data_IF_335721104662
#
_entry.id   IF_335721104662
#
_cell.length_a   1.000
_cell.length_b   1.000
_cell.length_c   1.000
_cell.angle_alpha   90.00
_cell.angle_beta   90.00
_cell.angle_gamma   90.00
#
_symmetry.space_group_name_H-M   'P 1'
#
loop_
_entity.id
_entity.type
_entity.pdbx_description
1 polymer ?
#
# COMPACT_ATOMS: atom_id res chain seq x y z
N UNK A 1 -23.05 46.85 -37.46
CA UNK A 1 -21.26 46.09 -38.31
C UNK A 1 -20.35 46.33 -37.31
N UNK A 2 -19.69 45.43 -36.53
CA UNK A 2 -18.62 45.69 -35.27
C UNK A 2 -17.18 45.93 -36.31
N UNK A 3 -15.83 46.56 -35.83
CA UNK A 3 -15.10 46.85 -36.57
C UNK A 3 -14.10 45.51 -37.33
N UNK A 4 -14.18 44.66 -36.60
CA UNK A 4 -13.56 42.96 -36.91
C UNK A 4 -14.88 42.79 -38.24
N UNK A 5 -16.12 42.81 -38.23
CA UNK A 5 -16.86 42.27 -39.37
C UNK A 5 -16.54 42.88 -40.04
N UNK A 6 -16.11 44.20 -40.47
CA UNK A 6 -16.02 45.30 -41.34
C UNK A 6 -14.39 45.02 -42.36
N UNK A 7 -13.48 44.57 -41.26
CA UNK A 7 -12.49 43.84 -41.68
C UNK A 7 -12.22 42.33 -42.46
N UNK A 8 -13.25 41.70 -41.94
CA UNK A 8 -13.18 40.30 -42.24
C UNK A 8 -14.30 40.09 -43.58
N UNK A 9 -15.14 41.03 -43.77
CA UNK A 9 -16.24 41.44 -44.50
C UNK A 9 -16.53 42.86 -45.62
N UNK A 10 -15.12 42.91 -46.59
CA UNK A 10 -15.22 44.07 -46.86
C UNK A 10 -16.65 44.51 -48.09
N UNK A 11 -17.29 43.09 -48.76
CA UNK A 11 -18.30 42.78 -49.38
C UNK A 11 -19.76 43.20 -48.20
N UNK A 12 -19.79 42.27 -47.47
CA UNK A 12 -21.22 43.06 -46.69
C UNK A 12 -21.55 44.24 -46.34
N UNK A 13 -20.11 44.70 -46.16
CA UNK A 13 -19.94 46.31 -45.36
C UNK A 13 -20.33 47.05 -46.39
N UNK A 14 -19.62 47.17 -48.21
CA UNK A 14 -20.24 47.79 -49.27
C UNK A 14 -21.47 47.84 -49.65
N UNK A 15 -22.61 46.25 -48.99
CA UNK A 15 -24.13 46.34 -49.60
C UNK A 15 -24.52 47.27 -48.37
N UNK A 16 -24.50 47.21 -47.17
CA UNK A 16 -25.34 48.17 -46.01
C UNK A 16 -25.18 49.75 -46.47
N UNK A 17 -23.66 50.07 -46.31
CA UNK A 17 -23.39 51.39 -47.16
C UNK A 17 -24.12 51.73 -48.49
N UNK A 18 -24.03 50.33 -49.72
CA UNK A 18 -25.02 51.41 -50.92
C UNK A 18 -26.02 51.32 -50.89
N UNK A 19 -26.83 50.21 -49.89
CA UNK A 19 -27.85 50.58 -49.57
C UNK A 19 -28.69 51.89 -48.70
N UNK A 20 -27.70 51.95 -47.58
CA UNK A 20 -28.43 53.04 -47.18
C UNK A 20 -27.82 54.96 -48.02
N UNK A 21 -27.45 54.56 -48.40
CA UNK A 21 -26.83 55.90 -49.55
C UNK A 21 -27.79 55.75 -50.54
N UNK A 22 -28.28 54.93 -50.92
CA UNK A 22 -29.10 54.86 -52.07
C UNK A 22 -30.67 54.83 -51.91
N UNK A 23 -30.66 54.84 -50.39
CA UNK A 23 -31.85 55.57 -50.11
C UNK A 23 -32.13 56.77 -50.04
N UNK A 24 -31.02 57.40 -49.71
CA UNK A 24 -31.05 59.00 -49.74
C UNK A 24 -30.53 59.27 -50.94
N UNK A 25 -30.14 58.92 -51.88
CA UNK A 25 -30.19 59.65 -53.00
C UNK A 25 -31.48 59.19 -54.00
N UNK A 26 -32.30 58.49 -53.70
CA UNK A 26 -33.59 57.84 -54.70
C UNK A 26 -34.45 59.83 -54.28
N UNK A 27 -34.74 60.12 -53.23
CA UNK A 27 -34.95 61.73 -52.90
C UNK A 27 -34.57 62.20 -54.16
N UNK A 28 -33.39 62.77 -54.33
CA UNK A 28 -33.06 63.34 -55.56
C UNK A 28 -33.09 62.21 -56.96
N UNK A 29 -33.46 61.46 -57.30
CA UNK A 29 -33.85 60.71 -58.45
C UNK A 29 -32.68 59.71 -59.03
N UNK A 30 -31.49 59.54 -58.20
CA UNK A 30 -29.90 59.35 -58.29
C UNK A 30 -30.20 58.25 -58.47
N UNK A 31 -28.98 57.25 -59.04
CA UNK A 31 -28.88 55.97 -58.87
C UNK A 31 -27.53 55.01 -58.60
N UNK A 32 -26.98 54.91 -58.00
CA UNK A 32 -25.74 54.22 -58.13
C UNK A 32 -25.12 53.42 -58.78
N UNK A 33 -24.57 53.31 -59.84
CA UNK A 33 -24.03 51.45 -60.41
C UNK A 33 -23.42 50.90 -60.05
N UNK A 34 -22.23 51.60 -59.59
CA UNK A 34 -20.96 50.90 -59.03
C UNK A 34 -20.70 51.63 -58.08
N UNK A 35 -20.12 50.87 -56.54
CA UNK A 35 -19.48 51.72 -55.45
C UNK A 35 -17.57 51.03 -55.62
N UNK A 36 -16.80 51.51 -55.51
CA UNK A 36 -16.08 50.52 -55.21
C UNK A 36 -15.54 51.12 -53.55
N UNK A 37 -15.43 50.66 -52.58
CA UNK A 37 -14.46 50.84 -51.51
C UNK A 37 -13.10 50.85 -51.79
N UNK A 38 -12.32 51.80 -51.66
CA UNK A 38 -10.67 52.28 -51.52
C UNK A 38 -9.77 51.31 -50.83
N UNK A 39 -9.60 52.05 -49.48
CA UNK A 39 -8.59 50.81 -48.56
C UNK A 39 -9.05 51.79 -47.31
N UNK A 40 -9.37 51.21 -45.87
CA UNK A 40 -9.94 51.42 -44.95
C UNK A 40 -7.95 51.67 -44.49
N UNK A 41 -7.87 52.91 -43.73
CA UNK A 41 -6.83 53.05 -43.53
C UNK A 41 -7.06 54.10 -41.85
N UNK A 42 -6.05 53.94 -40.48
CA UNK A 42 -6.20 54.03 -39.46
C UNK A 42 -5.85 55.49 -39.81
N UNK A 43 -6.64 55.89 -38.97
CA UNK A 43 -6.63 57.88 -38.74
C UNK A 43 -5.16 58.15 -38.18
N UNK A 44 -4.27 58.98 -38.73
CA UNK A 44 -2.81 59.41 -38.44
C UNK A 44 -2.88 59.53 -36.53
N UNK A 45 -1.94 58.50 -35.63
CA UNK A 45 -1.42 58.27 -34.42
C UNK A 45 -2.68 56.99 -33.56
N UNK A 46 -3.16 56.44 -34.87
CA UNK A 46 -3.98 55.14 -34.06
C UNK A 46 -3.28 54.40 -35.00
N UNK A 47 -2.89 53.07 -34.55
CA UNK A 47 -2.33 51.65 -35.39
C UNK A 47 -3.34 50.37 -35.36
N UNK A 48 -5.00 50.81 -34.63
CA UNK A 48 -5.79 49.66 -34.85
C UNK A 48 -5.92 48.34 -35.88
N UNK A 49 -5.76 48.52 -36.92
CA UNK A 49 -5.76 47.75 -38.26
C UNK A 49 -4.23 46.89 -38.17
N UNK A 50 -3.47 47.35 -37.76
CA UNK A 50 -1.83 46.65 -37.93
C UNK A 50 -2.12 45.44 -36.47
N UNK A 51 -2.59 46.37 -35.33
CA UNK A 51 -2.80 45.31 -34.18
C UNK A 51 -3.59 43.96 -34.58
N UNK A 52 -4.95 44.49 -35.09
CA UNK A 52 -5.86 43.12 -35.59
C UNK A 52 -5.53 42.52 -36.63
N UNK A 53 -4.68 42.87 -37.60
CA UNK A 53 -3.61 41.96 -38.69
C UNK A 53 -2.77 41.15 -38.03
N UNK A 54 -2.32 42.05 -37.17
CA UNK A 54 -1.08 40.59 -36.09
C UNK A 54 -1.65 39.88 -35.31
N UNK A 55 -2.94 40.05 -34.82
CA UNK A 55 -3.59 39.39 -33.60
C UNK A 55 -4.59 38.00 -34.62
N UNK A 56 -4.90 38.40 -35.57
CA UNK A 56 -5.49 37.05 -36.85
C UNK A 56 -4.57 36.45 -37.23
N UNK A 57 -3.61 36.65 -37.38
CA UNK A 57 -2.11 35.97 -38.28
C UNK A 57 -1.94 35.22 -36.82
N UNK A 58 -1.53 35.88 -35.90
CA UNK A 58 -0.92 35.08 -34.61
C UNK A 58 -2.23 34.01 -33.58
N UNK A 59 -3.45 34.15 -33.65
CA UNK A 59 -4.21 33.56 -33.54
C UNK A 59 -4.99 32.02 -34.93
N UNK A 60 -4.03 32.29 -35.97
CA UNK A 60 -4.61 31.56 -37.23
C UNK A 60 -3.00 30.31 -36.57
N UNK A 61 -1.91 30.95 -36.13
CA UNK A 61 -0.99 30.04 -36.34
C UNK A 61 -0.97 29.45 -34.89
N UNK A 62 -1.59 29.79 -33.79
CA UNK A 62 -1.57 29.26 -32.47
C UNK A 62 -3.04 28.06 -33.15
N UNK A 63 -3.81 28.26 -33.59
CA UNK A 63 -4.87 27.05 -33.66
C UNK A 63 -4.04 26.08 -34.93
N UNK A 64 -3.64 26.22 -35.98
CA UNK A 64 -2.31 25.13 -36.46
C UNK A 64 -1.51 24.55 -35.61
N UNK A 65 -0.92 25.30 -34.71
CA UNK A 65 0.02 24.71 -33.50
C UNK A 65 -0.90 23.89 -32.90
N UNK A 66 -2.05 23.77 -32.43
CA UNK A 66 -2.65 22.90 -31.47
C UNK A 66 -3.20 22.15 -32.57
N UNK A 67 -3.37 22.20 -33.60
CA UNK A 67 -4.15 21.23 -34.18
C UNK A 67 -3.33 19.75 -34.83
N UNK A 68 -2.02 20.81 -35.05
CA UNK A 68 -0.59 19.68 -35.30
C UNK A 68 -0.35 18.94 -33.82
N UNK A 69 -0.53 19.42 -33.05
CA UNK A 69 -0.11 18.76 -31.62
C UNK A 69 -1.25 18.31 -31.23
N UNK A 70 -2.49 18.24 -31.28
CA UNK A 70 -3.69 17.26 -31.24
C UNK A 70 -3.51 16.04 -32.37
N UNK A 71 -3.14 16.47 -33.53
CA UNK A 71 -2.99 15.08 -34.72
C UNK A 71 -1.70 14.35 -34.06
N UNK A 72 -0.57 15.22 -33.63
CA UNK A 72 0.49 14.31 -33.78
C UNK A 72 0.12 13.43 -31.88
N UNK A 73 -0.63 13.86 -30.92
CA UNK A 73 -0.70 13.29 -29.47
C UNK A 73 -1.81 12.25 -30.03
N UNK A 74 -2.48 12.08 -31.46
CA UNK A 74 -3.84 11.32 -31.79
C UNK A 74 -2.97 10.55 -32.54
N UNK A 75 -1.63 10.85 -33.20
CA UNK A 75 -1.16 9.84 -34.10
C UNK A 75 -0.14 8.48 -32.78
N UNK A 76 0.65 9.34 -31.52
CA UNK A 76 1.02 8.55 -30.69
C UNK A 76 0.06 7.56 -30.13
N UNK A 77 -0.71 8.07 -29.47
CA UNK A 77 -1.69 7.15 -28.93
C UNK A 77 -2.14 5.81 -30.03
N UNK A 78 -2.14 6.10 -31.01
CA UNK A 78 -2.93 5.30 -32.08
C UNK A 78 -1.76 4.18 -32.21
N UNK A 79 -0.34 4.63 -32.09
CA UNK A 79 0.74 4.00 -32.21
C UNK A 79 1.15 3.24 -30.83
N UNK A 80 0.60 3.57 -29.78
CA UNK A 80 1.33 2.69 -28.54
C UNK A 80 0.05 2.08 -28.31
N UNK A 81 -1.09 2.30 -28.64
CA UNK A 81 -2.60 1.14 -28.50
C UNK A 81 -2.21 0.31 -29.60
N UNK A 82 -1.65 0.60 -30.70
CA UNK A 82 -1.81 -0.80 -31.35
C UNK A 82 -0.59 -1.55 -31.26
N UNK A 83 1.05 -1.19 -30.62
CA UNK A 83 2.00 -1.57 -29.78
C UNK A 83 1.30 -2.28 -28.73
N UNK A 84 0.61 -1.67 -27.67
CA UNK A 84 0.25 -2.63 -26.36
C UNK A 84 -0.26 -3.79 -26.93
N UNK A 85 -1.13 -3.69 -28.26
CA UNK A 85 -2.71 -4.92 -28.36
C UNK A 85 -1.90 -5.76 -28.91
N UNK A 86 -0.12 -5.24 -29.77
CA UNK A 86 0.77 -6.27 -30.65
C UNK A 86 0.94 -7.53 -29.35
N UNK A 87 1.79 -6.55 -28.27
CA UNK A 87 2.26 -7.46 -27.30
C UNK A 87 1.14 -8.17 -26.45
N UNK A 88 -0.03 -7.94 -26.39
CA UNK A 88 -1.14 -8.74 -25.64
C UNK A 88 -1.12 -9.72 -26.41
N UNK A 89 -1.48 -9.78 -27.68
CA UNK A 89 -1.74 -10.67 -28.72
C UNK A 89 -0.52 -11.80 -29.01
N UNK A 90 0.75 -11.15 -28.79
CA UNK A 90 1.93 -12.05 -28.68
C UNK A 90 1.96 -13.26 -27.58
N UNK A 91 1.53 -12.63 -26.20
CA UNK A 91 1.53 -12.91 -24.59
C UNK A 91 0.69 -13.80 -24.90
N UNK A 92 -0.60 -13.65 -25.70
CA UNK A 92 -2.07 -14.69 -25.40
C UNK A 92 -1.60 -16.17 -26.38
N UNK A 93 -0.86 -15.56 -27.89
CA UNK A 93 -0.37 -16.82 -28.64
C UNK A 93 0.40 -17.21 -27.93
N UNK A 94 1.80 -16.71 -27.27
CA UNK A 94 2.76 -17.72 -26.81
C UNK A 94 1.93 -18.36 -25.24
N UNK A 95 0.95 -18.12 -24.53
CA UNK A 95 0.25 -18.64 -23.86
C UNK A 95 0.02 -19.81 -24.16
N UNK A 96 -0.86 -19.87 -24.89
CA UNK A 96 -1.79 -21.18 -26.09
C UNK A 96 -0.93 -22.12 -26.42
N UNK A 97 0.27 -21.30 -27.16
CA UNK A 97 0.96 -22.15 -27.64
C UNK A 97 2.05 -23.55 -27.13
N UNK A 98 2.14 -22.57 -25.71
CA UNK A 98 2.79 -23.54 -24.58
C UNK A 98 1.48 -24.62 -23.77
N UNK A 99 0.77 -24.02 -23.87
CA UNK A 99 -0.44 -25.00 -22.99
C UNK A 99 -0.26 -26.12 -24.09
N UNK A 100 -0.80 -25.94 -25.45
CA UNK A 100 -0.85 -26.87 -26.77
C UNK A 100 0.13 -28.21 -26.71
N UNK A 101 1.74 -27.22 -26.61
CA UNK A 101 3.12 -28.04 -26.43
C UNK A 101 2.32 -28.51 -25.63
N UNK A 102 2.54 -28.37 -24.04
CA UNK A 102 2.81 -29.34 -22.92
C UNK A 102 1.42 -30.32 -22.88
N UNK A 103 0.34 -29.93 -23.77
CA UNK A 103 -0.88 -30.88 -23.83
C UNK A 103 -0.39 -32.10 -25.05
N UNK A 104 0.61 -31.98 -25.94
CA UNK A 104 0.68 -32.22 -27.00
C UNK A 104 2.09 -33.22 -26.58
N UNK A 105 3.26 -33.11 -25.53
CA UNK A 105 3.87 -33.50 -24.96
C UNK A 105 3.33 -34.47 -23.78
N UNK A 106 2.20 -33.91 -23.28
CA UNK A 106 1.16 -35.02 -22.12
C UNK A 106 0.59 -36.20 -23.24
N UNK A 107 0.01 -35.80 -23.90
CA UNK A 107 -1.06 -36.76 -24.98
C UNK A 107 0.63 -37.86 -25.28
N UNK A 108 1.45 -37.65 -26.15
CA UNK A 108 2.48 -37.84 -26.39
C UNK A 108 3.41 -38.92 -25.22
N UNK A 109 3.08 -38.40 -23.92
CA UNK A 109 3.64 -39.57 -22.79
C UNK A 109 2.73 -40.43 -22.62
N UNK A 110 1.51 -40.06 -22.85
CA UNK A 110 0.33 -41.24 -22.07
C UNK A 110 0.36 -42.13 -23.36
N UNK A 111 0.44 -42.32 -24.87
CA UNK A 111 0.83 -42.97 -25.76
C UNK A 111 2.09 -43.59 -25.80
N UNK A 112 3.22 -43.08 -25.22
CA UNK A 112 4.37 -43.89 -24.82
C UNK A 112 4.51 -44.59 -23.69
N UNK A 113 3.53 -44.26 -22.74
CA UNK A 113 3.48 -44.96 -21.72
C UNK A 113 2.36 -46.77 -21.77
N UNK A 114 1.05 -46.01 -22.57
CA UNK A 114 0.33 -47.71 -23.12
C UNK A 114 1.29 -48.18 -23.98
N UNK A 115 2.02 -47.91 -24.66
CA UNK A 115 2.80 -49.00 -25.58
C UNK A 115 3.79 -49.52 -24.60
N UNK A 116 4.24 -48.77 -24.07
CA UNK A 116 5.66 -49.52 -23.03
C UNK A 116 4.73 -50.43 -21.95
N UNK A 117 3.82 -50.42 -21.28
CA UNK A 117 2.52 -50.80 -20.56
C UNK A 117 2.74 -52.53 -21.23
N UNK A 118 1.68 -52.40 -22.70
CA UNK A 118 1.05 -53.10 -23.59
C UNK A 118 2.52 -54.27 -23.67
N UNK A 119 4.25 -53.69 -24.05
CA UNK A 119 5.10 -54.51 -24.34
C UNK A 119 5.36 -54.49 -22.94
N UNK A 120 5.49 -54.77 -22.15
CA UNK A 120 5.77 -55.35 -20.45
C UNK A 120 4.60 -56.28 -20.22
N UNK A 121 3.65 -56.11 -20.57
CA UNK A 121 2.74 -57.43 -20.44
C UNK A 121 2.74 -58.48 -21.40
N UNK A 122 2.96 -58.62 -22.82
CA UNK A 122 3.89 -59.32 -23.50
C UNK A 122 4.74 -59.48 -23.11
N UNK A 123 5.92 -59.15 -22.48
CA UNK A 123 7.41 -59.66 -21.89
C UNK A 123 6.42 -60.54 -20.77
N UNK A 124 5.88 -60.40 -19.67
CA UNK A 124 5.53 -61.29 -19.00
C UNK A 124 4.85 -62.47 -19.03
N UNK A 125 3.74 -62.17 -19.93
CA UNK A 125 2.77 -63.52 -20.63
C UNK A 125 3.94 -64.51 -21.19
N UNK A 126 4.88 -63.71 -22.20
CA UNK A 126 5.95 -64.62 -22.78
C UNK A 126 6.94 -65.34 -21.81
N UNK A 127 7.14 -64.98 -20.31
CA UNK A 127 8.15 -65.45 -19.52
C UNK A 127 7.14 -66.41 -18.77
N UNK A 128 5.77 -66.15 -18.72
CA UNK A 128 4.50 -67.22 -17.72
C UNK A 128 4.48 -68.07 -18.36
N UNK A 129 4.62 -68.23 -19.71
CA UNK A 129 4.26 -69.34 -21.33
C UNK A 129 5.70 -70.63 -20.50
N UNK A 130 6.78 -69.14 -21.21
CA UNK A 130 8.41 -70.15 -20.82
C UNK A 130 8.65 -71.08 -19.21
N UNK A 131 7.98 -70.22 -18.44
CA UNK A 131 8.22 -71.00 -16.98
C UNK A 131 6.99 -72.01 -17.20
N UNK A 132 6.02 -72.33 -17.30
CA UNK A 132 4.76 -73.11 -17.95
C UNK A 132 5.72 -74.42 -18.59
N UNK A 133 5.88 -73.90 -20.06
CA UNK A 133 6.40 -75.33 -20.76
C UNK A 133 8.08 -75.68 -19.87
N UNK A 134 9.00 -75.02 -18.86
CA UNK A 134 9.45 -75.39 -18.36
C UNK A 134 8.91 -76.70 -17.10
N UNK A 135 8.42 -75.60 -16.34
CA UNK A 135 7.61 -76.85 -15.15
C UNK A 135 6.87 -78.16 -16.26
N UNK A 136 6.38 -78.14 -16.90
CA UNK A 136 6.21 -79.19 -17.93
C UNK A 136 6.81 -80.26 -17.93
N UNK A 137 8.51 -79.72 -18.61
CA UNK A 137 9.09 -80.74 -18.56
C UNK A 137 10.13 -81.05 -17.46
N UNK A 138 10.27 -80.33 -16.48
CA UNK A 138 10.49 -80.52 -15.40
C UNK A 138 9.71 -82.05 -14.63
N UNK A 139 8.05 -81.69 -14.61
CA UNK A 139 7.26 -82.90 -14.40
C UNK A 139 7.62 -83.96 -15.24
N UNK A 140 7.61 -84.44 -16.67
CA UNK A 140 7.92 -85.48 -17.39
C UNK A 140 9.32 -85.74 -16.87
N UNK A 141 10.41 -85.15 -16.32
CA UNK A 141 11.99 -85.59 -16.16
C UNK A 141 11.57 -85.94 -14.84
N UNK A 142 10.44 -85.47 -14.21
CA UNK A 142 10.61 -86.53 -12.78
C UNK A 142 9.91 -87.65 -12.69
N UNK A 143 9.12 -88.07 -13.60
CA UNK A 143 8.35 -88.91 -13.75
C UNK A 143 9.58 -90.05 -14.37
N UNK A 144 10.01 -89.68 -15.56
CA UNK A 144 11.26 -90.52 -15.28
C UNK A 144 12.27 -91.33 -14.67
N UNK A 145 12.36 -90.23 -14.13
CA UNK A 145 13.15 -90.39 -12.66
C UNK A 145 12.91 -91.39 -11.33
N UNK A 146 11.48 -91.33 -11.47
CA UNK A 146 10.82 -91.66 -10.52
C UNK A 146 10.60 -93.21 -11.10
N UNK A 147 10.32 -93.65 -12.42
CA UNK A 147 9.99 -94.39 -12.91
C UNK A 147 11.48 -95.26 -13.24
N UNK A 148 12.97 -94.83 -13.39
CA UNK A 148 13.74 -95.71 -13.42
C UNK A 148 14.04 -96.03 -11.89
N UNK A 149 13.63 -95.09 -10.51
CA UNK A 149 13.70 -95.67 -8.96
C UNK A 149 13.30 -96.73 -8.61
N UNK A 150 11.54 -96.70 -9.67
CA UNK A 150 10.73 -97.77 -9.25
C UNK A 150 11.72 -98.82 -9.79
N UNK A 151 12.02 -98.95 -10.69
CA UNK A 151 12.94 -100.18 -11.71
C UNK A 151 14.09 -100.49 -10.61
N UNK A 152 14.97 -99.67 -10.36
CA UNK A 152 16.45 -99.82 -9.33
C UNK A 152 15.46 -100.44 -8.04
N UNK A 153 14.42 -99.99 -7.23
CA UNK A 153 14.24 -100.55 -6.34
C UNK A 153 13.46 -101.54 -6.61
N UNK A 154 12.54 -101.95 -7.10
CA UNK A 154 12.16 -103.49 -7.48
C UNK A 154 13.39 -104.52 -7.76
N UNK A 155 14.49 -104.11 -8.12
CA UNK A 155 15.81 -104.88 -8.61
C UNK A 155 16.04 -105.49 -7.10
N UNK A 156 16.25 -104.41 -6.01
CA UNK A 156 16.55 -104.09 -4.40
C UNK A 156 15.43 -104.55 -3.65
N UNK A 157 14.60 -105.13 -4.16
CA UNK A 157 13.43 -106.04 -3.24
C UNK A 157 13.72 -107.57 -3.01
N UNK A 158 14.65 -107.81 -3.86
CA UNK A 158 15.21 -109.46 -4.10
C UNK A 158 15.70 -109.77 -2.81
N UNK A 159 16.37 -109.28 -1.94
CA UNK A 159 17.18 -109.74 -0.67
C UNK A 159 16.47 -109.41 0.69
N UNK A 160 14.96 -110.00 1.13
CA UNK A 160 14.41 -110.36 2.37
C UNK A 160 15.49 -111.30 2.99
N UNK A 161 16.02 -110.79 3.85
CA UNK A 161 16.83 -111.12 5.17
C UNK A 161 17.54 -109.80 6.12
N UNK A 162 17.06 -108.99 6.26
CA UNK A 162 17.17 -108.04 7.26
C UNK A 162 16.17 -107.22 8.23
N UNK A 163 15.50 -108.04 8.49
CA UNK A 163 13.98 -107.86 9.45
C UNK A 163 14.36 -107.30 10.97
N UNK A 164 15.62 -107.92 11.02
CA UNK A 164 16.16 -107.61 12.79
C UNK A 164 17.27 -106.62 13.08
N UNK A 165 17.71 -106.14 12.17
CA UNK A 165 18.73 -104.92 12.03
C UNK A 165 17.65 -103.35 12.44
N UNK A 166 16.44 -103.41 11.29
CA UNK A 166 15.53 -102.39 11.72
C UNK A 166 15.12 -101.67 12.41
N UNK A 167 14.61 -102.84 13.72
CA UNK A 167 13.83 -102.12 14.64
C UNK A 167 14.68 -101.19 15.65
N UNK A 168 15.84 -101.71 15.88
CA UNK A 168 16.88 -101.41 16.61
C UNK A 168 17.43 -99.64 16.55
N UNK A 169 17.63 -99.90 14.53
CA UNK A 169 17.71 -97.96 14.53
C UNK A 169 16.74 -97.54 14.02
N UNK A 170 15.52 -97.65 13.93
CA UNK A 170 14.65 -97.12 13.55
C UNK A 170 13.87 -96.39 15.27
N UNK A 171 14.41 -96.85 16.29
CA UNK A 171 14.16 -96.37 17.74
C UNK A 171 14.97 -95.58 18.32
N UNK A 172 16.57 -96.12 18.08
CA UNK A 172 17.49 -94.85 18.06
C UNK A 172 17.19 -93.57 16.90
N UNK A 173 16.77 -93.71 16.23
CA UNK A 173 16.37 -92.25 15.01
C UNK A 173 15.42 -91.92 15.51
N UNK A 174 14.46 -92.43 15.80
CA UNK A 174 13.03 -91.75 16.57
C UNK A 174 13.45 -91.16 17.37
N UNK A 175 14.34 -91.45 18.59
CA UNK A 175 15.01 -91.01 19.74
C UNK A 175 15.87 -89.68 19.02
N UNK A 176 16.76 -89.51 17.89
CA UNK A 176 17.44 -88.91 17.72
C UNK A 176 16.54 -87.49 16.76
N UNK A 177 15.26 -88.36 16.14
CA UNK A 177 14.14 -87.06 15.60
C UNK A 177 14.00 -86.44 16.61
N UNK A 178 12.95 -87.01 17.99
CA UNK A 178 12.39 -86.93 18.79
C UNK A 178 13.03 -84.93 19.47
N UNK A 179 14.60 -85.46 20.11
CA UNK A 179 15.47 -84.33 20.27
C UNK A 179 15.75 -83.59 19.72
N UNK A 180 16.28 -83.36 18.53
CA UNK A 180 16.04 -83.02 17.42
C UNK A 180 15.54 -81.81 17.03
N UNK A 181 13.95 -82.61 16.66
CA UNK A 181 12.70 -81.64 16.64
C UNK A 181 12.44 -80.66 17.81
N UNK A 182 12.87 -80.96 18.92
CA UNK A 182 12.54 -80.34 20.52
C UNK A 182 13.66 -79.32 19.84
N UNK A 183 15.16 -79.39 20.15
CA UNK A 183 16.34 -78.76 19.55
C UNK A 183 15.54 -77.88 18.28
N UNK A 184 15.12 -78.28 17.46
CA UNK A 184 14.92 -77.41 16.75
C UNK A 184 13.37 -76.54 16.81
N UNK A 185 12.89 -76.56 17.48
CA UNK A 185 11.61 -76.11 18.08
C UNK A 185 11.78 -74.76 18.92
N UNK A 186 12.71 -76.07 19.75
CA UNK A 186 13.10 -74.55 21.31
C UNK A 186 14.58 -73.68 20.30
N UNK A 187 15.23 -74.00 19.11
CA UNK A 187 16.18 -72.88 18.59
C UNK A 187 15.32 -72.32 17.64
N UNK A 188 14.27 -72.61 16.80
CA UNK A 188 13.42 -71.54 16.36
C UNK A 188 12.27 -70.20 16.94
N UNK A 189 11.55 -71.02 18.46
CA UNK A 189 10.73 -70.57 19.27
C UNK A 189 12.24 -69.20 19.67
N UNK A 190 13.38 -69.66 19.84
CA UNK A 190 14.16 -68.59 20.70
C UNK A 190 14.93 -67.79 19.83
N UNK A 191 14.57 -67.96 18.33
CA UNK A 191 15.60 -67.18 17.18
C UNK A 191 14.71 -66.07 17.13
N UNK A 192 13.44 -66.96 16.99
CA UNK A 192 12.01 -65.70 16.83
C UNK A 192 11.23 -64.58 17.51
N UNK A 193 11.66 -65.14 18.87
CA UNK A 193 11.67 -64.13 19.92
C UNK A 193 12.46 -63.31 20.03
N UNK A 194 13.62 -63.55 20.04
CA UNK A 194 15.08 -62.89 19.42
C UNK A 194 15.17 -61.38 18.55
N UNK A 195 14.50 -61.77 17.35
CA UNK A 195 14.32 -61.16 16.30
C UNK A 195 12.93 -60.12 16.47
N UNK A 196 12.13 -61.18 16.98
CA UNK A 196 10.93 -59.77 17.35
C UNK A 196 11.48 -58.58 18.38
N UNK A 197 11.82 -59.14 18.91
CA UNK A 197 12.98 -58.20 20.27
C UNK A 197 13.34 -57.16 19.51
N UNK A 198 14.63 -57.88 18.91
CA UNK A 198 15.42 -56.90 18.11
C UNK A 198 15.07 -55.90 17.30
N UNK A 199 13.69 -56.68 16.44
CA UNK A 199 13.08 -55.44 15.77
C UNK A 199 11.92 -54.44 16.30
N UNK A 200 11.77 -54.58 17.41
CA UNK A 200 10.72 -54.11 18.68
C UNK A 200 11.76 -52.43 18.68
N UNK A 201 13.23 -53.28 19.44
CA UNK A 201 14.21 -52.42 20.03
C UNK A 201 14.55 -51.27 19.10
N UNK A 202 14.99 -51.75 17.69
CA UNK A 202 15.01 -51.04 16.83
C UNK A 202 13.64 -50.13 16.11
N UNK A 203 12.91 -50.82 15.76
CA UNK A 203 11.62 -49.89 15.37
C UNK A 203 11.58 -48.50 16.61
N UNK A 204 11.58 -48.89 18.34
CA UNK A 204 11.19 -47.83 19.39
C UNK A 204 12.75 -46.92 18.92
N UNK A 205 14.03 -47.13 18.70
CA UNK A 205 14.82 -45.97 17.99
C UNK A 205 14.47 -45.43 17.02
N UNK A 206 14.02 -46.04 15.89
CA UNK A 206 13.52 -45.34 15.08
C UNK A 206 12.57 -44.43 15.00
N UNK A 207 11.39 -45.12 15.61
CA UNK A 207 10.37 -44.09 16.05
C UNK A 207 10.62 -42.54 16.68
N UNK A 208 11.81 -42.59 17.95
CA UNK A 208 12.61 -41.61 18.98
C UNK A 208 12.91 -40.80 18.01
N UNK A 209 14.11 -41.43 17.17
CA UNK A 209 14.73 -40.81 16.21
C UNK A 209 13.94 -39.50 15.46
N UNK A 210 12.75 -40.19 14.61
CA UNK A 210 12.05 -39.64 13.83
C UNK A 210 11.31 -38.36 15.07
N UNK A 211 11.05 -38.74 15.89
CA UNK A 211 10.12 -37.40 16.79
C UNK A 211 11.27 -36.80 17.24
N UNK A 212 12.72 -36.92 17.34
CA UNK A 212 13.88 -36.16 17.64
C UNK A 212 13.74 -35.25 16.12
N UNK A 213 14.11 -35.95 15.76
CA UNK A 213 14.04 -35.21 13.91
C UNK A 213 13.19 -34.19 13.63
N UNK A 214 12.29 -34.62 13.55
CA UNK A 214 10.59 -33.83 13.44
C UNK A 214 10.65 -32.58 14.55
N UNK A 215 10.68 -32.73 15.61
CA UNK A 215 11.04 -31.72 16.70
C UNK A 215 12.43 -30.84 16.35
N UNK A 216 13.40 -30.96 15.78
CA UNK A 216 13.87 -30.11 15.60
C UNK A 216 13.85 -29.72 14.19
N UNK A 217 13.12 -30.48 13.22
CA UNK A 217 12.71 -29.65 12.23
C UNK A 217 11.50 -28.34 12.33
N UNK A 218 10.84 -29.21 13.22
CA UNK A 218 9.63 -28.05 13.94
C UNK A 218 10.35 -26.32 14.52
N UNK A 219 11.30 -26.26 15.17
CA UNK A 219 12.09 -25.63 15.68
C UNK A 219 12.99 -24.79 14.99
N UNK A 220 13.68 -25.69 14.02
CA UNK A 220 14.37 -24.67 12.92
C UNK A 220 13.10 -23.79 12.26
N UNK A 221 12.41 -24.35 11.58
CA UNK A 221 10.93 -23.74 10.82
C UNK A 221 10.44 -22.56 12.14
N UNK A 222 9.67 -22.84 12.66
CA UNK A 222 9.77 -21.41 13.44
C UNK A 222 10.90 -20.39 13.97
N UNK A 223 12.31 -21.09 13.71
CA UNK A 223 12.76 -19.82 14.42
C UNK A 223 13.10 -19.15 13.18
N UNK A 224 13.87 -19.95 11.48
CA UNK A 224 13.67 -19.09 10.14
C UNK A 224 12.27 -18.34 10.20
N UNK A 225 11.30 -18.85 10.96
CA UNK A 225 9.99 -18.01 10.39
C UNK A 225 9.69 -16.80 11.34
N UNK A 226 10.57 -16.95 12.88
CA UNK A 226 10.68 -15.48 13.53
C UNK A 226 11.38 -14.90 13.20
N UNK A 227 12.63 -15.19 12.06
CA UNK A 227 13.84 -14.68 11.60
C UNK A 227 13.11 -13.52 10.11
N UNK A 228 12.84 -14.30 9.81
CA UNK A 228 11.51 -13.69 8.20
C UNK A 228 10.75 -12.79 8.55
N UNK A 229 10.17 -13.10 10.05
CA UNK A 229 8.92 -11.76 10.38
C UNK A 229 9.78 -10.75 10.84
N UNK A 230 10.79 -10.61 11.65
CA UNK A 230 11.70 -9.83 11.89
C UNK A 230 12.29 -8.88 10.88
N UNK A 231 12.91 -9.38 9.92
CA UNK A 231 13.53 -8.60 9.43
C UNK A 231 12.36 -8.22 8.39
N UNK A 232 11.17 -9.34 7.80
CA UNK A 232 10.31 -7.81 7.45
C UNK A 232 9.47 -6.76 8.14
N UNK A 233 9.29 -7.26 9.56
CA UNK A 233 9.02 -5.82 10.34
C UNK A 233 10.18 -5.04 10.66
N UNK A 234 11.34 -5.05 10.54
CA UNK A 234 12.97 -4.43 10.28
C UNK A 234 12.52 -3.12 8.95
N UNK A 235 12.22 -4.03 8.10
CA UNK A 235 12.70 -3.79 6.79
C UNK A 235 11.26 -2.50 6.43
N UNK A 236 9.83 -3.06 7.08
CA UNK A 236 8.91 -2.59 7.25
C UNK A 236 8.66 -1.17 8.19
N UNK A 237 9.65 -1.16 8.92
CA UNK A 237 9.86 0.12 9.68
C UNK A 237 10.89 1.54 8.79
N UNK A 238 12.08 0.80 8.41
CA UNK A 238 12.96 1.32 7.57
C UNK A 238 12.41 1.98 6.26
N UNK A 239 11.49 1.41 5.58
CA UNK A 239 10.70 2.19 5.13
C UNK A 239 10.03 3.83 5.30
N UNK A 240 9.09 3.53 6.21
CA UNK A 240 8.31 4.31 7.31
C UNK A 240 9.24 4.96 7.47
N UNK A 241 10.47 5.31 8.13
CA UNK A 241 11.04 6.04 8.52
C UNK A 241 11.67 6.82 7.24
N UNK A 242 12.13 6.09 6.20
CA UNK A 242 13.09 6.80 5.05
C UNK A 242 11.59 7.53 4.50
N UNK A 243 10.59 7.22 4.18
CA UNK A 243 9.44 8.16 3.74
C UNK A 243 8.94 9.30 4.67
N UNK A 244 9.13 9.04 5.92
CA UNK A 244 8.71 10.16 6.92
C UNK A 244 9.94 11.47 6.64
N UNK A 245 11.05 10.75 7.00
CA UNK A 245 12.51 11.32 6.74
C UNK A 245 12.55 12.36 5.20
N UNK A 246 12.29 11.50 3.86
CA UNK A 246 11.70 12.51 2.78
C UNK A 246 10.75 13.13 2.73
N UNK A 247 9.74 13.36 3.33
CA UNK A 247 8.74 14.16 3.58
C UNK A 247 9.09 15.31 4.12
N UNK A 248 9.81 15.13 5.21
CA UNK A 248 10.31 16.41 6.42
C UNK A 248 11.55 17.13 5.33
N UNK A 249 12.04 16.35 4.55
CA UNK A 249 12.75 16.58 3.45
C UNK A 249 12.94 17.71 2.76
N UNK A 250 11.15 17.41 2.19
CA UNK A 250 10.91 18.22 1.46
C UNK A 250 9.77 19.33 1.83
N UNK A 251 9.45 18.71 3.22
CA UNK A 251 8.94 20.53 3.77
C UNK A 251 9.85 21.52 4.27
N UNK A 252 11.11 20.75 4.58
CA UNK A 252 12.33 21.85 4.83
C UNK A 252 12.88 22.52 3.23
N UNK A 253 12.93 22.11 2.62
CA UNK A 253 12.95 22.51 1.18
C UNK A 253 12.53 23.56 0.61
N UNK A 254 11.00 23.21 0.68
CA UNK A 254 9.59 24.10 0.43
C UNK A 254 9.72 24.88 1.81
N UNK A 255 10.17 25.23 2.56
CA UNK A 255 10.09 26.41 3.47
C UNK A 255 11.54 26.90 3.07
N UNK A 256 12.63 26.32 3.27
CA UNK A 256 13.81 27.40 2.14
C UNK A 256 13.11 28.30 0.93
N UNK A 257 12.38 27.51 -0.12
CA UNK A 257 11.94 27.97 -0.93
C UNK A 257 10.96 29.28 -0.89
N UNK A 258 10.16 28.85 -0.02
CA UNK A 258 9.14 29.84 0.94
C UNK A 258 9.93 31.00 1.17
N UNK A 259 10.97 31.09 1.82
CA UNK A 259 11.78 32.33 2.32
C UNK A 259 12.36 32.67 1.92
N UNK A 260 13.17 32.04 0.43
CA UNK A 260 13.61 32.56 -0.27
C UNK A 260 12.94 33.73 -1.32
N UNK A 261 11.98 33.05 -1.55
CA UNK A 261 10.62 33.73 -2.34
C UNK A 261 10.24 35.22 -1.11
N UNK A 262 9.97 35.27 0.24
CA UNK A 262 10.17 35.97 0.91
C UNK A 262 11.27 37.35 0.76
N UNK A 263 12.32 36.64 0.91
CA UNK A 263 13.60 36.96 0.92
C UNK A 263 13.63 38.16 -0.41
N UNK A 264 13.62 37.27 -1.39
CA UNK A 264 13.21 38.44 -3.14
C UNK A 264 12.03 39.27 -2.77
N UNK A 265 11.22 39.00 -2.79
CA UNK A 265 9.81 39.60 -2.42
C UNK A 265 10.30 40.80 -1.58
N UNK A 266 10.59 40.76 -0.02
CA UNK A 266 11.26 42.14 0.40
C UNK A 266 12.38 42.90 0.35
N UNK A 267 13.06 42.60 -0.44
CA UNK A 267 13.84 43.07 -0.86
C UNK A 267 13.49 43.27 -2.56
N UNK A 268 13.03 42.90 -3.19
CA UNK A 268 12.25 44.01 -4.22
C UNK A 268 10.88 44.74 -3.77
N UNK A 269 10.41 44.81 -3.00
CA UNK A 269 9.95 46.36 -2.09
C UNK A 269 10.80 47.16 -1.31
N UNK A 270 11.86 46.84 -0.96
CA UNK A 270 12.66 47.36 -0.61
C UNK A 270 13.19 48.11 -1.58
N UNK A 271 13.59 47.95 -2.70
CA UNK A 271 14.37 48.34 -3.97
C UNK A 271 13.30 49.57 -4.38
N UNK A 272 11.92 49.05 -4.81
CA UNK A 272 11.05 49.70 -5.45
C UNK A 272 10.73 51.06 -4.53
N UNK A 273 10.88 51.11 -2.82
CA UNK A 273 10.71 52.26 -2.11
C UNK A 273 12.06 53.01 -2.04
N UNK A 274 12.86 52.73 -2.91
CA UNK A 274 14.32 53.37 -2.75
C UNK A 274 14.97 53.27 -1.82
N UNK A 275 15.07 51.89 -0.86
CA UNK A 275 15.92 52.07 0.73
C UNK A 275 15.16 52.48 1.49
N UNK A 276 13.88 53.02 1.91
CA UNK A 276 13.45 53.45 2.82
C UNK A 276 12.53 52.26 3.50
N UNK A 277 13.47 52.16 4.93
CA UNK A 277 13.10 50.88 5.86
C UNK A 277 11.74 51.25 6.74
N UNK A 278 11.68 52.34 6.76
CA UNK A 278 10.53 53.11 7.70
C UNK A 278 9.01 52.86 6.78
N UNK A 279 9.25 53.53 6.35
CA UNK A 279 8.16 52.76 4.74
C UNK A 279 8.10 51.25 4.50
N UNK A 280 8.85 50.40 4.24
CA UNK A 280 8.77 49.18 4.29
C UNK A 280 7.86 48.28 5.77
N UNK A 281 8.71 49.08 6.43
CA UNK A 281 8.04 47.90 7.58
C UNK A 281 6.70 48.69 8.37
N UNK A 282 6.45 49.76 7.88
CA UNK A 282 4.91 50.27 8.04
C UNK A 282 4.10 49.70 7.01
N UNK A 283 4.54 49.55 5.80
CA UNK A 283 3.26 48.71 4.54
C UNK A 283 3.77 47.29 5.65
N UNK A 284 4.58 46.72 5.39
CA UNK A 284 4.59 45.10 5.61
C UNK A 284 3.82 44.77 7.32
N UNK A 285 3.54 45.83 7.94
CA UNK A 285 2.72 45.72 9.39
C UNK A 285 1.40 45.52 9.30
N UNK A 286 1.30 46.92 8.19
CA UNK A 286 -0.53 46.89 7.30
C UNK A 286 -0.56 45.94 6.88
N UNK A 287 0.04 45.55 5.71
CA UNK A 287 -0.18 44.20 5.21
C UNK A 287 -0.86 42.84 5.67
N UNK A 288 0.51 42.65 6.32
CA UNK A 288 0.11 41.72 7.27
C UNK A 288 -0.56 41.61 8.35
N UNK A 289 -1.56 42.78 8.51
CA UNK A 289 -2.91 42.50 9.57
C UNK A 289 -2.20 42.82 11.34
N UNK A 290 -1.09 42.90 11.27
CA UNK A 290 -0.58 42.82 12.66
C UNK A 290 -1.90 43.73 13.79
N UNK A 291 -1.94 44.77 13.25
CA UNK A 291 -2.79 45.78 13.69
C UNK A 291 -4.03 45.55 14.14
N UNK A 292 -4.65 44.90 13.14
CA UNK A 292 -6.15 43.80 13.51
C UNK A 292 -5.36 42.70 14.71
N UNK A 293 -4.67 41.94 14.45
CA UNK A 293 -4.48 41.01 15.36
C UNK A 293 -4.28 41.28 16.68
N UNK A 294 -3.46 42.55 16.71
CA UNK A 294 -3.21 43.34 18.42
C UNK A 294 -4.36 43.60 18.77
N UNK A 295 -5.33 44.24 18.05
CA UNK A 295 -6.41 44.85 18.61
C UNK A 295 -7.43 43.70 18.72
N UNK A 296 -7.36 42.55 18.18
CA UNK A 296 -8.20 41.35 18.35
C UNK A 296 -7.36 40.53 19.97
N UNK A 297 -6.66 40.52 19.75
CA UNK A 297 -5.75 39.95 20.99
C UNK A 297 -5.90 40.82 22.40
N UNK A 298 -6.04 41.90 22.08
CA UNK A 298 -6.11 43.31 23.50
C UNK A 298 -7.91 43.02 23.39
N UNK A 299 -8.61 42.91 22.38
CA UNK A 299 -9.77 42.76 22.75
C UNK A 299 -10.67 41.54 23.55
N UNK A 300 -9.63 40.50 23.43
CA UNK A 300 -9.61 39.33 23.95
C UNK A 300 -9.08 38.88 25.23
N UNK A 301 -8.49 39.69 25.11
CA UNK A 301 -7.76 39.74 27.18
C UNK A 301 -8.75 40.60 27.99
N UNK A 302 -9.18 41.44 27.42
CA UNK A 302 -10.44 41.90 28.01
C UNK A 302 -11.85 41.40 28.06
N UNK A 303 -12.25 40.50 26.94
CA UNK A 303 -13.69 39.51 26.98
C UNK A 303 -13.49 39.07 27.72
N UNK A 304 -14.44 39.08 28.98
CA UNK A 304 -14.51 37.99 30.13
C UNK A 304 -14.14 38.68 31.51
N UNK A 305 -13.40 40.10 31.26
CA UNK A 305 -13.18 40.25 32.59
C UNK A 305 -14.44 40.95 33.24
N UNK A 306 -14.78 40.87 34.32
CA UNK A 306 -15.72 41.72 35.07
C UNK A 306 -15.16 42.58 36.05
N UNK A 307 -14.88 43.84 35.57
CA UNK A 307 -14.19 44.50 36.46
C UNK A 307 -15.45 45.01 37.33
N UNK A 308 -14.91 44.82 38.54
CA UNK A 308 -16.12 45.19 39.82
C UNK A 308 -15.11 46.17 39.82
N UNK A 309 -16.03 47.72 39.30
CA UNK A 309 -15.33 48.85 39.58
C UNK A 309 -15.72 49.03 41.18
N UNK A 310 -14.88 49.09 42.05
CA UNK A 310 -15.06 50.03 43.48
C UNK A 310 -15.04 51.73 43.36
N UNK A 311 -15.50 51.93 43.00
CA UNK A 311 -15.93 54.12 43.29
C UNK A 311 -15.60 54.28 44.37
N UNK A 312 -14.54 54.85 44.80
CA UNK A 312 -14.32 55.78 45.95
C UNK A 312 -14.54 57.29 45.98
N UNK A 313 -15.83 57.30 46.45
CA UNK A 313 -16.29 58.47 46.41
C UNK A 313 -15.64 58.75 47.87
N UNK A 314 -14.53 59.26 48.09
CA UNK A 314 -14.43 59.79 49.34
C UNK A 314 -15.15 61.32 49.28
N UNK A 315 -16.63 61.43 50.50
CA UNK A 315 -17.22 62.62 50.24
C UNK A 315 -16.56 63.79 50.22
N UNK A 316 -16.83 64.51 49.26
CA UNK A 316 -16.25 65.81 49.42
C UNK A 316 -16.40 66.62 50.49
N UNK A 317 -15.61 67.22 50.94
CA UNK A 317 -15.68 68.07 52.17
C UNK A 317 -16.32 69.47 51.67
N UNK A 318 -17.34 68.97 52.00
CA UNK A 318 -18.44 70.74 51.88
C UNK A 318 -18.03 71.49 53.19
N UNK A 319 -17.44 72.17 53.08
CA UNK A 319 -16.57 73.22 53.95
C UNK A 319 -18.14 73.58 55.24
N UNK A 320 -17.80 73.54 56.48
CA UNK A 320 -19.24 74.04 57.86
C UNK A 320 -18.68 73.72 59.04
N UNK A 321 -18.07 74.92 59.21
CA UNK A 321 -17.37 75.22 60.88
C UNK A 321 -18.36 74.59 62.19
N UNK A 322 -17.68 74.22 62.60
CA UNK A 322 -17.77 74.54 64.39
C UNK A 322 -16.89 73.46 64.91
N UNK A 323 -16.22 73.83 65.73
CA UNK A 323 -15.22 73.06 66.70
C UNK A 323 -15.65 71.83 67.89
N UNK A 324 -14.62 70.61 68.08
CA UNK A 324 -14.66 70.18 68.79
C UNK A 324 -13.55 69.41 68.58
N UNK A 325 -12.55 68.90 69.15
CA UNK A 325 -11.29 68.07 69.61
C UNK A 325 -11.41 66.62 68.55
N UNK A 326 -9.38 67.13 67.68
CA UNK A 326 -9.15 66.23 66.92
C UNK A 326 -9.41 65.03 67.36
N UNK A 327 -8.96 64.12 68.11
CA UNK A 327 -8.53 62.95 68.61
C UNK A 327 -9.71 62.27 67.97
N UNK A 328 -11.39 62.96 67.92
CA UNK A 328 -11.99 62.09 67.94
C UNK A 328 -12.85 62.12 65.94
N UNK A 329 -11.89 63.03 65.43
CA UNK A 329 -12.47 63.16 63.72
C UNK A 329 -11.06 62.22 63.35
N UNK A 330 -10.14 62.04 64.02
CA UNK A 330 -9.24 61.14 63.30
C UNK A 330 -9.77 59.33 63.43
N UNK A 331 -10.17 59.03 64.83
CA UNK A 331 -10.48 57.86 65.22
C UNK A 331 -11.77 57.77 64.05
N UNK A 332 -12.52 58.22 63.97
CA UNK A 332 -13.71 58.41 63.16
C UNK A 332 -13.47 58.06 61.74
N UNK A 333 -12.51 59.30 61.14
CA UNK A 333 -11.63 58.59 59.87
C UNK A 333 -11.07 57.28 59.82
N UNK A 334 -10.53 56.74 60.72
CA UNK A 334 -9.96 55.50 60.74
C UNK A 334 -11.31 54.36 60.66
N UNK A 335 -11.64 54.35 61.73
CA UNK A 335 -13.28 53.90 61.66
C UNK A 335 -14.02 53.56 60.76
N UNK A 336 -13.77 54.99 59.98
CA UNK A 336 -14.66 54.71 58.19
C UNK A 336 -13.94 53.86 56.98
N UNK A 337 -12.38 54.02 57.29
CA UNK A 337 -11.62 53.06 56.10
C UNK A 337 -11.53 51.77 56.46
N UNK A 338 -12.12 51.33 57.82
CA UNK A 338 -12.03 49.73 58.33
C UNK A 338 -12.66 49.26 57.24
N UNK A 339 -13.87 49.35 57.16
CA UNK A 339 -14.85 48.46 56.42
C UNK A 339 -14.55 48.30 55.03
N UNK A 340 -14.24 49.15 53.92
CA UNK A 340 -13.60 49.42 52.82
C UNK A 340 -12.43 48.71 52.64
N UNK A 341 -11.55 48.66 53.75
CA UNK A 341 -10.32 48.13 54.07
C UNK A 341 -9.99 46.13 54.16
N UNK A 342 -11.30 46.11 54.74
CA UNK A 342 -11.74 44.49 55.18
C UNK A 342 -12.32 43.92 54.09
N UNK A 343 -13.52 45.05 53.31
CA UNK A 343 -14.12 43.95 52.07
C UNK A 343 -13.10 44.30 50.77
N UNK A 344 -11.59 45.11 50.80
CA UNK A 344 -10.28 44.67 50.23
C UNK A 344 -9.90 43.48 50.52
N UNK A 345 -9.75 43.36 51.38
CA UNK A 345 -8.35 41.94 52.35
C UNK A 345 -9.25 40.89 52.53
N UNK A 346 -11.21 41.02 52.22
CA UNK A 346 -11.65 39.46 51.96
C UNK A 346 -11.61 39.27 50.44
N UNK A 347 -11.71 40.39 49.35
CA UNK A 347 -12.11 40.23 48.08
C UNK A 347 -10.99 39.61 47.17
N UNK A 348 -9.73 40.20 48.04
CA UNK A 348 -7.95 39.24 47.55
C UNK A 348 -7.69 37.99 48.26
N UNK A 349 -8.10 37.83 49.85
CA UNK A 349 -7.54 36.44 50.39
C UNK A 349 -8.80 35.72 51.00
N UNK A 350 -9.59 36.02 50.68
CA UNK A 350 -10.82 35.41 51.06
C UNK A 350 -11.22 34.76 52.57
N UNK A 351 -10.47 35.47 53.36
CA UNK A 351 -11.03 35.51 54.83
C UNK A 351 -11.73 36.16 55.37
N UNK A 352 -12.75 36.19 56.37
CA UNK A 352 -13.67 36.87 56.93
C UNK A 352 -12.92 37.12 58.15
N UNK A 353 -13.43 38.70 58.78
CA UNK A 353 -12.72 38.79 59.66
C UNK A 353 -13.49 38.37 60.86
N UNK A 354 -13.03 37.88 62.37
CA UNK A 354 -13.98 37.80 63.64
C UNK A 354 -15.28 38.38 63.74
N UNK A 355 -16.14 37.55 64.28
CA UNK A 355 -17.70 37.67 64.34
C UNK A 355 -18.06 39.24 65.62
N UNK A 356 -16.84 39.36 66.32
CA UNK A 356 -17.36 40.38 67.34
C UNK A 356 -16.77 41.72 66.86
N UNK A 357 -16.21 41.71 65.50
CA UNK A 357 -16.43 43.04 64.75
C UNK A 357 -16.56 43.60 64.10
N UNK A 358 -17.83 42.78 63.99
CA UNK A 358 -19.22 42.83 63.09
C UNK A 358 -19.62 42.05 61.75
N UNK A 359 -20.41 41.55 61.86
CA UNK A 359 -21.07 40.75 60.32
C UNK A 359 -21.28 41.68 59.40
N UNK A 360 -20.64 41.78 58.43
CA UNK A 360 -20.96 42.56 57.06
C UNK A 360 -22.30 42.05 56.58
N UNK A 361 -23.56 42.56 56.42
CA UNK A 361 -24.47 41.80 55.84
C UNK A 361 -24.50 42.09 54.23
N UNK A 362 -24.10 41.00 53.46
CA UNK A 362 -24.54 41.25 52.13
C UNK A 362 -25.63 41.34 51.44
N UNK A 363 -25.86 42.02 51.39
CA UNK A 363 -27.06 41.89 49.76
C UNK A 363 -26.49 42.66 48.72
N UNK A 364 -26.17 41.41 47.80
CA UNK A 364 -26.31 41.28 46.36
C UNK A 364 -25.79 42.71 45.80
#
# INVERSE_FOLDING_TARGET
MTMEEIFRGTKEFKQEVFEKVQLELNQFGLWIYNANVKQLVDVRGHEYFSYLGQKTQMEAANQARVDVAEAKMKGEIGSKLRDGQTQQNAAKIDAETKIISTQRQGDGKKEEIKVRTAVKVFENLKEAEVAEANAELAKKKAGWAKEAHVAEVEANKAVALRDAELQKEVERMNALTMTEKLKAEFLSKASVEYETKVQEANWELYKKQKAAEAYLYEKEKEAEAQKAAAEAAFFGRKQKVDGDFYAKLKEAEGLKALAEAQGTYIRTLLDAMGGDYAALRDYLMISGGMFQEVAKINAQAVHGLQPKISIWTNGGHGQGEAGGTDAMKEVAGVYKMLPPLFKTVQEQTGMLPPAWMGAMTDKN
#
